data_IF_692221032370
#
_entry.id   IF_692221032370
#
_cell.length_a   1.000
_cell.length_b   1.000
_cell.length_c   1.000
_cell.angle_alpha   90.00
_cell.angle_beta   90.00
_cell.angle_gamma   90.00
#
_symmetry.space_group_name_H-M   'P 1'
#
loop_
_entity.id
_entity.type
_entity.pdbx_description
1 polymer ?
#
# COMPACT_ATOMS: atom_id res chain seq x y z
N UNK A 1 -20.23 2.44 -13.05
CA UNK A 1 -18.78 1.35 -12.11
C UNK A 1 -18.20 0.37 -13.61
N UNK A 2 -19.49 -0.28 -14.15
CA UNK A 2 -18.39 -1.08 -15.47
C UNK A 2 -17.47 -0.09 -16.45
N UNK A 3 -17.89 1.08 -16.81
CA UNK A 3 -17.08 2.11 -17.41
C UNK A 3 -15.97 2.36 -16.70
N UNK A 4 -15.89 2.51 -15.50
CA UNK A 4 -14.36 2.48 -14.71
C UNK A 4 -13.29 1.79 -14.81
N UNK A 5 -13.71 0.49 -14.93
CA UNK A 5 -13.11 -0.32 -15.03
C UNK A 5 -11.81 -0.94 -16.43
N UNK A 6 -12.66 -0.21 -17.22
CA UNK A 6 -12.28 -0.32 -18.57
C UNK A 6 -10.79 0.79 -18.85
N UNK A 7 -10.68 1.63 -18.00
CA UNK A 7 -10.32 2.85 -17.95
C UNK A 7 -8.61 2.71 -17.18
N UNK A 8 -8.22 1.85 -16.96
CA UNK A 8 -7.40 0.93 -16.01
C UNK A 8 -5.57 1.19 -17.54
N UNK A 9 -5.99 1.10 -18.56
CA UNK A 9 -4.97 1.47 -19.63
C UNK A 9 -4.48 2.71 -19.91
N UNK A 10 -5.37 3.99 -19.51
CA UNK A 10 -5.12 5.43 -19.48
C UNK A 10 -4.72 5.93 -17.90
N UNK A 11 -4.26 7.02 -18.79
CA UNK A 11 -3.85 8.47 -17.64
C UNK A 11 -5.30 9.01 -16.54
N UNK A 12 -5.10 9.36 -15.29
CA UNK A 12 -6.27 10.27 -15.60
C UNK A 12 -5.93 11.53 -15.84
N UNK A 13 -5.22 11.84 -16.74
CA UNK A 13 -4.57 13.14 -17.53
C UNK A 13 -5.26 12.91 -18.88
N UNK A 14 -5.08 12.01 -19.75
CA UNK A 14 -5.63 11.58 -20.53
C UNK A 14 -6.91 11.79 -20.73
N UNK A 15 -7.93 10.80 -19.71
CA UNK A 15 -8.85 10.90 -19.06
C UNK A 15 -9.23 12.02 -19.19
N UNK A 16 -9.17 12.79 -18.25
CA UNK A 16 -9.70 14.37 -17.76
C UNK A 16 -9.51 15.50 -19.42
N UNK A 17 -8.32 15.29 -19.86
CA UNK A 17 -8.04 16.24 -20.90
C UNK A 17 -9.48 15.95 -22.29
N UNK A 18 -9.65 14.54 -22.30
CA UNK A 18 -10.29 14.16 -23.41
C UNK A 18 -12.01 14.17 -22.73
N UNK A 19 -12.18 15.10 -21.93
CA UNK A 19 -13.77 15.23 -21.32
C UNK A 19 -13.91 16.66 -20.85
N UNK A 20 -12.69 17.95 -21.91
CA UNK A 20 -12.73 18.90 -21.90
C UNK A 20 -12.25 19.31 -20.41
N UNK A 21 -11.19 18.70 -19.96
CA UNK A 21 -10.81 19.57 -19.05
C UNK A 21 -9.48 20.55 -19.10
N UNK A 22 -8.63 21.03 -18.64
CA UNK A 22 -7.41 21.86 -18.71
C UNK A 22 -5.83 21.23 -18.23
N UNK A 23 -4.99 21.29 -18.56
CA UNK A 23 -3.95 21.27 -18.01
C UNK A 23 -3.56 22.06 -17.12
N UNK A 24 -4.16 23.14 -16.73
CA UNK A 24 -4.21 24.27 -15.73
C UNK A 24 -4.68 23.38 -14.52
N UNK A 25 -6.29 23.02 -14.97
CA UNK A 25 -7.23 22.50 -13.85
C UNK A 25 -5.88 21.03 -13.32
N UNK A 26 -5.52 20.36 -14.08
CA UNK A 26 -4.54 19.04 -13.88
C UNK A 26 -3.23 19.92 -12.17
N UNK A 27 -2.70 20.65 -12.99
CA UNK A 27 -1.58 20.89 -12.35
C UNK A 27 -2.12 21.74 -10.82
N UNK A 28 -2.82 22.89 -10.99
CA UNK A 28 -3.16 23.15 -9.72
C UNK A 28 -4.25 22.82 -8.97
N UNK A 29 -4.96 21.59 -9.18
CA UNK A 29 -6.01 20.88 -8.58
C UNK A 29 -5.90 19.62 -8.24
N UNK A 30 -5.64 18.54 -9.47
CA UNK A 30 -5.70 17.19 -9.52
C UNK A 30 -4.40 16.84 -9.31
N UNK A 31 -3.32 17.22 -9.57
CA UNK A 31 -2.11 16.43 -9.33
C UNK A 31 -1.94 16.65 -7.34
N UNK A 32 -2.00 17.76 -6.84
CA UNK A 32 -2.21 18.16 -5.81
C UNK A 32 -3.17 16.44 -4.64
N UNK A 33 -4.43 16.54 -5.53
CA UNK A 33 -5.23 15.09 -5.02
C UNK A 33 -4.37 13.98 -5.34
N UNK A 34 -3.84 13.87 -6.52
CA UNK A 34 -3.45 12.93 -7.07
C UNK A 34 -2.03 12.09 -6.19
N UNK A 35 -1.36 13.24 -5.48
CA UNK A 35 -0.47 13.14 -5.23
C UNK A 35 -0.57 12.91 -3.58
N UNK A 36 -1.58 13.29 -2.84
CA UNK A 36 -2.45 12.96 -1.39
C UNK A 36 -2.79 11.71 -1.64
N UNK A 37 -3.04 11.08 -2.64
CA UNK A 37 -4.09 9.59 -2.79
C UNK A 37 -2.88 8.73 -3.03
N UNK A 38 -2.30 8.42 -3.68
CA UNK A 38 -1.26 8.28 -4.59
C UNK A 38 0.22 7.85 -4.73
N UNK A 39 0.51 9.35 -4.06
CA UNK A 39 2.44 9.90 -3.99
C UNK A 39 2.63 9.90 -5.65
N UNK A 40 1.76 10.24 -6.79
CA UNK A 40 1.94 10.42 -8.28
C UNK A 40 0.86 11.49 -8.40
N UNK A 41 1.86 11.54 -9.76
CA UNK A 41 1.08 13.02 -10.21
C UNK A 41 -0.54 12.40 -11.39
N UNK A 42 -0.96 13.10 -12.43
CA UNK A 42 -2.01 12.79 -12.71
C UNK A 42 -1.80 12.00 -14.33
N UNK A 43 -0.60 11.94 -14.98
CA UNK A 43 0.04 12.02 -15.86
C UNK A 43 0.61 9.99 -15.96
N UNK A 44 0.84 9.99 -14.94
CA UNK A 44 0.83 8.28 -14.28
C UNK A 44 0.22 7.74 -13.51
N UNK A 45 -0.75 8.12 -12.58
CA UNK A 45 -1.65 7.65 -12.11
C UNK A 45 -2.78 7.03 -13.21
N UNK A 46 -3.16 5.88 -13.08
CA UNK A 46 -4.75 5.50 -13.94
C UNK A 46 -5.73 5.89 -13.46
N UNK A 47 -6.03 6.33 -14.58
CA UNK A 47 -8.03 7.15 -14.38
C UNK A 47 -8.57 5.84 -13.43
N UNK A 48 -8.95 4.88 -13.57
CA UNK A 48 -9.74 4.21 -12.40
C UNK A 48 -9.46 3.77 -11.45
N UNK A 49 -8.04 4.68 -10.86
CA UNK A 49 -8.01 4.02 -9.68
C UNK A 49 -7.93 5.64 -9.22
N UNK A 50 -8.30 7.09 -9.58
CA UNK A 50 -8.66 8.39 -9.56
C UNK A 50 -10.11 8.34 -9.14
N UNK A 51 -10.98 7.99 -10.59
CA UNK A 51 -12.11 7.59 -10.20
C UNK A 51 -13.48 6.96 -9.63
N UNK A 52 -12.28 5.68 -9.26
CA UNK A 52 -12.87 4.72 -7.98
C UNK A 52 -13.38 5.54 -6.68
N UNK A 53 -12.30 6.05 -6.27
CA UNK A 53 -12.34 7.05 -5.39
C UNK A 53 -13.19 8.25 -5.21
N UNK A 54 -13.48 8.83 -6.75
CA UNK A 54 -14.44 10.19 -6.28
C UNK A 54 -15.75 9.46 -6.73
N UNK A 55 -15.83 7.93 -7.21
CA UNK A 55 -17.25 7.51 -7.21
C UNK A 55 -17.80 6.96 -5.68
N UNK A 56 -16.55 7.07 -5.15
CA UNK A 56 -17.10 6.73 -3.74
C UNK A 56 -17.45 7.65 -3.09
N UNK A 57 -16.27 8.90 -2.70
CA UNK A 57 -17.06 10.10 -2.28
C UNK A 57 -18.60 10.64 -2.54
N UNK A 58 -18.79 10.28 -3.88
CA UNK A 58 -20.33 11.00 -4.76
C UNK A 58 -20.99 9.93 -4.20
N UNK A 59 -20.98 8.68 -4.21
CA UNK A 59 -22.27 7.98 -3.61
C UNK A 59 -22.04 7.79 -2.11
N UNK A 60 -21.60 8.06 -1.57
CA UNK A 60 -21.55 8.00 -0.14
C UNK A 60 -21.16 9.00 0.85
N UNK A 61 -22.00 9.97 1.27
CA UNK A 61 -22.15 11.25 1.62
C UNK A 61 -21.24 10.91 3.34
N UNK A 62 -21.05 10.09 4.01
CA UNK A 62 -19.89 10.16 4.84
C UNK A 62 -18.22 9.97 4.08
N UNK A 63 -18.07 9.56 3.48
CA UNK A 63 -16.69 8.93 2.75
C UNK A 63 -16.07 9.93 2.64
N UNK A 64 -16.30 11.37 2.54
CA UNK A 64 -15.31 12.39 2.36
C UNK A 64 -14.57 12.93 3.87
N UNK A 65 -15.17 11.99 5.39
CA UNK A 65 -14.76 12.66 6.52
C UNK A 65 -13.82 12.22 6.82
N UNK A 66 -12.72 12.85 6.62
CA UNK A 66 -11.46 12.57 7.63
C UNK A 66 -11.28 12.38 9.35
N UNK A 67 -10.70 10.59 9.46
CA UNK A 67 -10.80 10.72 11.09
C UNK A 67 -9.28 10.32 10.90
N UNK A 68 -8.72 11.16 12.01
CA UNK A 68 -7.41 11.02 12.51
C UNK A 68 -7.58 9.65 13.77
N UNK A 69 -6.53 8.59 13.92
CA UNK A 69 -6.48 8.15 14.92
C UNK A 69 -5.60 8.73 16.12
N UNK A 70 -6.28 8.72 17.09
CA UNK A 70 -6.31 9.02 18.48
C UNK A 70 -4.59 9.69 19.52
N UNK A 71 -3.86 8.50 18.58
CA UNK A 71 -2.33 8.33 18.63
C UNK A 71 -1.48 7.45 17.76
N UNK A 72 -0.72 6.52 18.39
CA UNK A 72 0.14 5.67 17.39
C UNK A 72 -0.76 4.42 17.16
N UNK A 73 -0.42 4.52 15.93
CA UNK A 73 -1.44 2.75 15.16
C UNK A 73 -1.04 1.52 16.10
N UNK A 74 0.33 1.03 16.49
CA UNK A 74 0.12 0.53 17.85
C UNK A 74 -0.78 0.08 18.59
N UNK A 75 -0.80 1.14 19.33
CA UNK A 75 -1.64 1.27 20.55
C UNK A 75 -3.06 1.22 20.12
N UNK A 76 -3.87 1.98 19.20
CA UNK A 76 -4.85 2.35 19.16
C UNK A 76 -5.24 1.77 17.78
N UNK A 77 -5.17 0.56 16.94
CA UNK A 77 -5.41 -0.11 15.99
C UNK A 77 -4.77 -1.22 15.71
N UNK A 78 -3.40 -1.58 15.69
CA UNK A 78 -3.00 -3.12 15.48
C UNK A 78 -3.03 -3.86 16.89
N UNK A 79 -2.84 -2.81 18.12
CA UNK A 79 -2.93 -3.53 19.89
C UNK A 79 -4.02 -4.09 19.58
N UNK A 80 -5.34 -3.48 19.61
CA UNK A 80 -6.86 -4.61 20.27
C UNK A 80 -6.35 -5.47 18.82
N UNK A 81 -6.51 -5.77 17.91
CA UNK A 81 -6.20 -6.35 16.74
C UNK A 81 -5.33 -7.86 17.52
N UNK A 82 -4.17 -7.58 17.62
CA UNK A 82 -3.48 -8.23 18.30
C UNK A 82 -3.89 -9.29 19.62
N UNK A 83 -4.72 -8.47 20.35
CA UNK A 83 -5.07 -8.56 21.79
C UNK A 83 -6.18 -9.71 21.33
N UNK A 84 -7.20 -9.44 20.79
CA UNK A 84 -8.56 -10.64 19.79
C UNK A 84 -7.97 -11.68 19.34
N UNK A 85 -6.72 -11.06 19.07
CA UNK A 85 -6.20 -12.50 18.63
C UNK A 85 -5.16 -13.67 19.30
N UNK A 86 -4.74 -13.28 19.97
CA UNK A 86 -4.19 -13.53 21.57
C UNK A 86 -4.76 -14.86 22.18
N UNK A 87 -5.76 -13.91 22.71
CA UNK A 87 -7.09 -14.00 23.63
C UNK A 87 -8.34 -15.58 23.09
N UNK A 88 -7.75 -15.85 21.77
CA UNK A 88 -8.42 -16.76 21.00
C UNK A 88 -7.31 -18.12 20.45
N UNK A 89 -6.40 -17.51 20.91
CA UNK A 89 -5.02 -18.65 20.86
C UNK A 89 -4.20 -18.68 19.37
N UNK A 90 -4.33 -17.39 18.91
CA UNK A 90 -3.88 -17.28 18.23
C UNK A 90 -2.06 -16.81 18.49
N UNK A 91 -0.94 -16.87 17.70
CA UNK A 91 0.42 -16.34 17.76
C UNK A 91 1.32 -15.74 16.95
N UNK A 92 2.03 -14.77 17.85
CA UNK A 92 2.72 -13.92 17.09
C UNK A 92 3.93 -13.90 17.05
N UNK A 93 4.94 -14.23 15.94
CA UNK A 93 6.40 -14.80 15.94
C UNK A 93 6.98 -13.53 15.68
N UNK A 94 7.28 -12.73 16.58
CA UNK A 94 7.86 -11.54 15.68
C UNK A 94 9.35 -11.83 15.99
N UNK A 95 10.15 -10.96 14.96
CA UNK A 95 11.75 -11.32 14.06
C UNK A 95 11.92 -12.56 13.49
N UNK A 96 10.95 -13.01 13.09
CA UNK A 96 11.00 -14.25 12.15
C UNK A 96 11.17 -13.82 10.91
N UNK A 97 12.13 -14.25 10.05
CA UNK A 97 11.68 -14.04 8.77
C UNK A 97 11.61 -15.44 7.49
N UNK A 98 10.75 -15.31 6.74
CA UNK A 98 10.16 -16.40 6.00
C UNK A 98 11.59 -16.31 4.77
N UNK A 99 12.18 -17.25 4.24
CA UNK A 99 13.86 -17.54 4.19
C UNK A 99 13.24 -17.86 2.62
N UNK A 100 12.43 -19.23 2.78
CA UNK A 100 12.23 -20.05 1.52
C UNK A 100 11.10 -20.55 2.04
N UNK A 101 9.99 -20.86 0.12
CA UNK A 101 8.59 -21.27 -0.06
C UNK A 101 9.21 -23.12 0.00
N UNK A 102 8.96 -24.37 0.52
CA UNK A 102 9.11 -25.29 0.30
C UNK A 102 8.15 -25.92 -0.42
N UNK A 103 8.35 -26.15 -1.91
CA UNK A 103 7.15 -26.93 -2.70
C UNK A 103 6.88 -27.75 -3.21
N UNK A 104 6.32 -28.66 -3.78
CA UNK A 104 6.51 -29.72 -4.41
C UNK A 104 5.38 -29.80 -5.89
N UNK A 105 5.48 -30.84 -6.04
CA UNK A 105 4.68 -31.05 -7.21
C UNK A 105 3.97 -32.65 -7.16
N UNK A 106 2.62 -32.31 -7.43
CA UNK A 106 1.57 -34.01 -7.38
C UNK A 106 2.05 -34.54 -8.91
N UNK A 107 1.62 -35.33 -8.73
CA UNK A 107 1.81 -36.65 -10.36
C UNK A 107 1.10 -35.80 -11.29
N UNK A 108 -0.12 -34.92 -10.78
CA UNK A 108 -0.86 -34.51 -11.84
C UNK A 108 -0.41 -32.97 -12.29
N UNK A 109 0.93 -32.65 -11.76
CA UNK A 109 1.55 -31.49 -12.13
C UNK A 109 0.93 -30.23 -11.08
N UNK A 110 0.20 -30.41 -10.28
CA UNK A 110 -0.45 -29.46 -9.54
C UNK A 110 0.79 -28.61 -8.37
N UNK A 111 1.18 -27.72 -8.10
CA UNK A 111 2.43 -26.89 -7.13
C UNK A 111 1.21 -27.13 -5.61
N UNK A 112 2.08 -27.82 -4.72
CA UNK A 112 1.50 -27.53 -3.04
C UNK A 112 2.89 -27.50 -2.45
N UNK A 113 2.35 -26.41 -1.43
CA UNK A 113 3.30 -26.06 -0.13
C UNK A 113 3.87 -26.92 0.61
N UNK A 114 4.76 -27.72 0.66
CA UNK A 114 4.96 -28.43 2.19
C UNK A 114 5.58 -28.07 3.12
N UNK A 115 6.41 -26.94 3.38
CA UNK A 115 6.62 -25.89 4.70
C UNK A 115 7.37 -24.43 4.39
N UNK A 116 7.54 -23.82 5.42
CA UNK A 116 8.64 -22.21 5.05
C UNK A 116 9.85 -22.40 6.18
N UNK A 117 10.65 -22.50 5.26
CA UNK A 117 12.10 -22.45 6.09
C UNK A 117 12.07 -20.89 6.44
N UNK A 118 12.23 -20.66 7.89
CA UNK A 118 12.42 -19.55 8.84
C UNK A 118 13.43 -19.24 9.27
N UNK A 119 13.51 -18.42 9.79
CA UNK A 119 15.22 -17.85 10.70
C UNK A 119 14.76 -17.20 11.60
N UNK A 120 15.34 -17.08 12.86
CA UNK A 120 15.43 -16.40 13.62
C UNK A 120 16.59 -15.09 13.72
N UNK A 121 16.26 -13.76 14.20
CA UNK A 121 17.11 -12.68 13.30
C UNK A 121 18.69 -12.80 14.20
N UNK A 122 18.57 -13.97 15.18
CA UNK A 122 19.79 -13.88 16.21
C UNK A 122 20.49 -15.25 15.95
N UNK A 123 19.65 -16.09 15.32
CA UNK A 123 20.42 -17.74 15.60
C UNK A 123 20.47 -18.15 13.85
N UNK A 124 21.10 -18.14 13.56
CA UNK A 124 21.61 -18.53 11.96
C UNK A 124 21.44 -20.42 11.54
N UNK A 125 20.39 -20.63 11.95
CA UNK A 125 19.71 -21.92 12.37
C UNK A 125 18.27 -21.46 11.49
N UNK A 126 18.02 -22.63 10.84
CA UNK A 126 16.67 -22.48 10.05
C UNK A 126 15.94 -23.59 10.65
N UNK A 127 14.55 -23.29 10.46
CA UNK A 127 13.67 -23.86 11.14
C UNK A 127 12.67 -24.02 9.88
N UNK A 128 12.16 -25.43 10.26
CA UNK A 128 10.93 -25.84 8.78
C UNK A 128 9.71 -25.99 9.73
N UNK A 129 9.53 -25.01 9.15
CA UNK A 129 7.65 -24.96 9.77
C UNK A 129 6.87 -25.34 8.78
N UNK A 130 5.95 -26.45 9.18
CA UNK A 130 5.20 -27.07 8.34
C UNK A 130 3.38 -26.39 9.14
N UNK A 131 2.69 -25.54 8.13
CA UNK A 131 1.12 -25.23 7.97
C UNK A 131 0.23 -24.99 6.99
N UNK A 132 -1.11 -25.05 7.30
CA UNK A 132 -1.86 -25.47 6.14
C UNK A 132 -2.80 -24.95 6.57
N UNK A 133 -3.79 -24.09 6.18
CA UNK A 133 -3.25 -23.17 4.78
C UNK A 133 -1.93 -22.06 5.64
N UNK A 134 -1.51 -21.71 4.51
CA UNK A 134 -0.42 -20.81 4.77
C UNK A 134 -1.13 -19.46 3.80
N UNK A 135 -0.71 -18.02 4.50
CA UNK A 135 -1.15 -17.01 3.55
C UNK A 135 0.12 -15.95 3.88
N UNK A 136 0.72 -15.64 2.33
CA UNK A 136 1.96 -14.64 2.21
C UNK A 136 1.52 -13.41 2.31
N UNK A 137 0.91 -12.69 3.26
CA UNK A 137 0.67 -11.23 3.71
C UNK A 137 2.02 -10.14 3.43
N UNK A 138 2.45 -10.14 2.46
CA UNK A 138 3.83 -9.06 2.07
C UNK A 138 3.58 -8.16 1.31
N UNK A 139 4.11 -6.87 1.30
CA UNK A 139 4.37 -6.07 0.27
C UNK A 139 4.91 -6.49 -0.92
N UNK A 140 5.13 -5.54 -1.76
CA UNK A 140 5.68 -5.75 -2.97
C UNK A 140 6.82 -6.61 -3.55
N UNK A 141 7.75 -5.86 -2.50
CA UNK A 141 9.47 -6.09 -2.71
C UNK A 141 9.38 -7.47 -1.80
N UNK A 142 8.81 -7.54 -0.75
CA UNK A 142 8.59 -8.81 -0.08
C UNK A 142 8.36 -10.13 -0.53
N UNK A 143 7.10 -9.55 -1.16
CA UNK A 143 6.46 -11.18 -1.97
C UNK A 143 7.11 -11.35 -3.14
N UNK A 144 8.20 -10.29 -3.94
CA UNK A 144 8.58 -10.78 -4.86
C UNK A 144 10.05 -11.40 -4.72
N UNK A 145 10.48 -11.47 -3.59
CA UNK A 145 11.91 -12.02 -2.76
C UNK A 145 11.10 -13.14 -2.28
N UNK A 146 10.48 -13.29 -1.81
CA UNK A 146 10.10 -14.62 -0.97
C UNK A 146 8.99 -15.81 -2.35
N UNK A 147 8.41 -15.46 -3.39
CA UNK A 147 8.64 -16.14 -4.58
C UNK A 147 9.16 -17.03 -5.21
N UNK A 148 9.15 -18.71 -4.87
CA UNK A 148 10.05 -19.80 -5.85
C UNK A 148 10.40 -18.92 -7.55
N UNK A 149 11.50 -18.87 -7.81
CA UNK A 149 11.65 -18.06 -9.69
C UNK A 149 10.59 -18.99 -10.72
N UNK A 150 10.71 -20.66 -9.60
CA UNK A 150 9.98 -21.64 -11.32
C UNK A 150 8.09 -21.17 -11.15
N UNK A 151 7.63 -20.54 -9.97
CA UNK A 151 6.59 -20.50 -10.00
C UNK A 151 5.90 -18.75 -10.75
N UNK A 152 7.21 -18.25 -11.64
CA UNK A 152 7.10 -16.95 -12.57
C UNK A 152 6.58 -18.02 -13.86
N UNK A 153 6.70 -19.02 -14.13
CA UNK A 153 6.32 -19.81 -15.38
C UNK A 153 4.62 -19.27 -15.69
N UNK A 154 4.04 -19.13 -14.69
CA UNK A 154 2.29 -19.15 -14.18
C UNK A 154 2.34 -17.09 -14.32
N UNK A 155 1.68 -17.11 -15.26
CA UNK A 155 1.24 -15.69 -15.23
C UNK A 155 0.86 -14.55 -14.67
N UNK A 156 -0.14 -15.64 -13.27
CA UNK A 156 -0.34 -14.88 -12.01
C UNK A 156 0.89 -14.24 -11.24
N UNK A 157 1.55 -15.44 -10.73
CA UNK A 157 2.99 -15.07 -10.04
C UNK A 157 3.44 -13.46 -10.96
N UNK A 158 3.98 -14.01 -12.49
CA UNK A 158 4.63 -12.94 -12.55
C UNK A 158 4.12 -11.30 -13.06
N UNK A 159 2.78 -11.75 -12.99
CA UNK A 159 2.54 -10.20 -13.22
C UNK A 159 2.42 -9.32 -11.86
N UNK A 160 3.15 -10.24 -11.03
CA UNK A 160 3.87 -9.65 -9.28
C UNK A 160 4.86 -8.76 -9.91
N UNK A 161 5.36 -8.91 -10.85
CA UNK A 161 7.01 -8.42 -10.91
C UNK A 161 6.62 -7.28 -12.05
N UNK A 162 5.56 -6.88 -12.45
CA UNK A 162 4.98 -5.72 -13.15
C UNK A 162 5.27 -4.53 -11.91
N UNK A 163 4.57 -4.69 -10.76
CA UNK A 163 4.30 -4.05 -9.74
C UNK A 163 5.31 -3.12 -8.89
N UNK A 164 5.80 -2.08 -9.31
CA UNK A 164 6.79 -1.36 -8.76
C UNK A 164 6.00 -0.29 -7.55
N UNK A 165 7.25 -0.09 -6.66
CA UNK A 165 6.54 0.54 -5.02
C UNK A 165 6.77 1.83 -5.39
N UNK A 166 5.89 2.83 -5.32
CA UNK A 166 6.27 4.35 -5.32
C UNK A 166 7.24 4.90 -4.16
N UNK A 167 8.37 5.55 -4.76
CA UNK A 167 8.96 5.80 -3.22
C UNK A 167 8.16 7.03 -2.51
N UNK A 168 8.14 6.80 -1.09
CA UNK A 168 7.39 7.80 -0.39
C UNK A 168 8.42 8.27 0.68
N UNK A 169 8.54 9.45 1.38
CA UNK A 169 9.49 10.31 2.42
C UNK A 169 8.66 10.87 3.63
N UNK A 170 8.61 9.96 4.69
CA UNK A 170 7.55 11.30 6.10
C UNK A 170 8.24 11.60 6.60
N UNK A 171 8.45 13.19 6.88
CA UNK A 171 9.13 14.01 7.42
C UNK A 171 8.43 14.42 8.74
N UNK A 172 9.44 14.13 9.61
CA UNK A 172 8.73 14.63 11.52
C UNK A 172 9.25 16.02 11.79
N UNK A 173 8.97 17.17 12.01
CA UNK A 173 9.60 18.38 12.85
C UNK A 173 9.13 17.99 13.84
N UNK A 174 10.07 19.14 14.99
CA UNK A 174 9.47 18.89 16.24
C UNK A 174 10.40 20.78 16.11
N UNK A 175 9.29 21.26 17.13
CA UNK A 175 9.17 22.97 17.09
C UNK A 175 9.03 22.65 19.00
N UNK A 176 9.81 24.11 18.93
CA UNK A 176 10.20 24.08 20.66
C UNK A 176 8.93 25.55 21.31
N UNK A 177 7.71 25.42 20.57
CA UNK A 177 6.92 26.61 20.48
C UNK A 177 5.29 25.86 19.45
N UNK A 178 4.16 26.44 19.34
CA UNK A 178 3.13 26.39 18.69
C UNK A 178 3.74 27.10 17.15
N UNK A 179 3.26 26.38 16.44
CA UNK A 179 2.79 27.00 15.08
C UNK A 179 1.89 27.72 14.66
N UNK A 180 2.21 29.05 14.48
CA UNK A 180 1.09 29.95 14.07
C UNK A 180 0.67 30.42 12.72
N UNK A 181 -0.04 30.76 12.40
CA UNK A 181 -0.28 31.43 10.90
C UNK A 181 0.50 32.82 10.68
N UNK A 182 1.31 32.28 9.41
CA UNK A 182 2.27 33.24 8.84
C UNK A 182 2.04 34.56 8.61
N UNK A 183 2.85 35.52 9.81
CA UNK A 183 2.22 37.04 9.72
C UNK A 183 3.03 37.50 8.43
N UNK A 184 1.77 37.99 7.49
CA UNK A 184 2.28 38.84 6.40
C UNK A 184 3.77 39.60 6.69
N UNK A 185 5.04 39.02 6.32
CA UNK A 185 6.19 40.04 6.22
C UNK A 185 6.69 41.29 6.17
N UNK A 186 5.28 41.76 5.45
CA UNK A 186 5.09 43.42 4.81
C UNK A 186 4.48 44.11 6.18
N UNK A 187 3.82 43.76 7.30
CA UNK A 187 3.73 44.06 8.63
C UNK A 187 4.88 44.50 9.46
N UNK A 188 6.26 44.36 8.74
CA UNK A 188 7.86 44.55 9.64
C UNK A 188 8.32 46.13 9.09
N UNK A 189 8.08 46.49 8.03
CA UNK A 189 8.39 48.00 7.33
C UNK A 189 7.74 49.19 7.79
N UNK A 190 6.90 49.16 9.19
CA UNK A 190 6.23 50.61 9.56
C UNK A 190 6.35 50.19 10.71
N UNK A 191 6.94 50.58 11.40
CA UNK A 191 7.07 51.79 12.82
C UNK A 191 8.80 51.33 13.12
#
# INVERSE_FOLDING_TARGET
MRDIRDLDKISFSDWFLSKGGTRMSIQRMWDPVAYALGFIDCDNISARCMLTIFSLFATKTEASLLRMLKGSPDVYLSGPIRNYITERGGRFHLRWGCREILYDKSTDGETYVTGLAMSFYIISKWFLIIFTPLMAACDVPGIKRLLPSGWRESEFFNNIYELVGVPVVTVQLRYNGWVTELRDLDSSKGN
#
